data_IF_862804535545
#
_entry.id   IF_862804535545
#
_cell.length_a   1.000
_cell.length_b   1.000
_cell.length_c   1.000
_cell.angle_alpha   90.00
_cell.angle_beta   90.00
_cell.angle_gamma   90.00
#
_symmetry.space_group_name_H-M   'P 1'
#
loop_
_entity.id
_entity.type
_entity.pdbx_description
1 polymer ?
#
# COMPACT_ATOMS: atom_id res chain seq x y z
N UNK A 1 -39.32 -20.40 -16.27
CA UNK A 1 -38.26 -19.22 -16.62
C UNK A 1 -38.18 -18.48 -15.87
N UNK A 2 -39.15 -17.14 -15.86
CA UNK A 2 -39.30 -16.21 -15.04
C UNK A 2 -38.22 -16.24 -13.73
N UNK A 3 -38.72 -16.97 -12.99
CA UNK A 3 -37.94 -16.91 -11.96
C UNK A 3 -36.10 -16.49 -11.36
N UNK A 4 -35.43 -17.74 -13.10
CA UNK A 4 -33.95 -17.42 -13.56
C UNK A 4 -33.40 -15.72 -13.59
N UNK A 5 -34.40 -15.31 -14.30
CA UNK A 5 -34.19 -13.88 -14.94
C UNK A 5 -34.12 -12.87 -13.98
N UNK A 6 -34.96 -12.67 -12.77
CA UNK A 6 -35.36 -11.98 -11.76
C UNK A 6 -33.83 -11.90 -10.43
N UNK A 7 -33.43 -13.51 -10.58
CA UNK A 7 -32.39 -13.66 -9.78
C UNK A 7 -30.76 -13.28 -10.23
N UNK A 8 -30.82 -13.53 -12.02
CA UNK A 8 -29.81 -12.88 -12.78
C UNK A 8 -29.83 -10.92 -12.14
N UNK A 9 -30.74 -10.53 -12.60
CA UNK A 9 -31.05 -8.97 -12.18
C UNK A 9 -30.86 -8.82 -11.11
N UNK A 10 -31.15 -9.29 -10.32
CA UNK A 10 -30.67 -9.15 -8.66
C UNK A 10 -29.16 -9.28 -8.36
N UNK A 11 -28.59 -10.23 -8.84
CA UNK A 11 -26.78 -10.38 -8.86
C UNK A 11 -26.25 -9.53 -9.53
N UNK A 12 -26.81 -8.94 -10.79
CA UNK A 12 -26.11 -7.74 -11.22
C UNK A 12 -25.96 -6.59 -10.52
N UNK A 13 -27.33 -5.96 -9.95
CA UNK A 13 -27.47 -5.29 -9.13
C UNK A 13 -26.62 -4.75 -7.88
N UNK A 14 -26.42 -6.13 -7.67
CA UNK A 14 -25.26 -6.65 -6.29
C UNK A 14 -24.28 -6.12 -6.61
N UNK A 15 -23.95 -6.70 -7.59
CA UNK A 15 -22.21 -6.38 -8.26
C UNK A 15 -22.00 -4.69 -8.66
N UNK A 16 -22.53 -4.21 -8.92
CA UNK A 16 -22.89 -2.67 -9.62
C UNK A 16 -22.58 -2.08 -8.01
N UNK A 17 -23.30 -2.71 -6.96
CA UNK A 17 -23.62 -2.11 -5.61
C UNK A 17 -22.14 -2.08 -5.19
N UNK A 18 -21.26 -3.17 -5.57
CA UNK A 18 -20.19 -3.82 -4.58
C UNK A 18 -18.92 -2.98 -5.19
N UNK A 19 -19.05 -2.74 -6.68
CA UNK A 19 -17.66 -1.99 -7.44
C UNK A 19 -18.14 -0.55 -7.02
N UNK A 20 -19.47 0.14 -6.50
CA UNK A 20 -19.83 1.06 -5.79
C UNK A 20 -19.22 1.50 -4.53
N UNK A 21 -19.16 0.60 -4.11
CA UNK A 21 -18.55 0.75 -2.63
C UNK A 21 -16.99 0.53 -2.76
N UNK A 22 -16.33 -0.16 -3.41
CA UNK A 22 -14.90 -0.35 -3.53
C UNK A 22 -14.40 0.83 -4.34
N UNK A 23 -15.04 2.02 -5.54
CA UNK A 23 -14.60 2.77 -5.17
C UNK A 23 -14.41 4.33 -4.66
N UNK A 24 -15.91 4.12 -3.56
CA UNK A 24 -16.03 5.07 -2.55
C UNK A 24 -14.73 4.78 -1.69
N UNK A 25 -14.44 3.14 -1.37
CA UNK A 25 -13.48 2.86 -0.21
C UNK A 25 -11.96 3.59 -0.97
N UNK A 26 -11.55 3.27 -1.82
CA UNK A 26 -10.40 3.82 -3.01
C UNK A 26 -10.54 5.65 -2.21
N UNK A 27 -11.57 5.78 -2.98
CA UNK A 27 -11.15 7.35 -2.57
C UNK A 27 -11.18 7.68 -1.22
N UNK A 28 -11.61 7.26 -0.27
CA UNK A 28 -11.53 7.30 1.49
C UNK A 28 -10.22 7.21 1.70
N UNK A 29 -9.13 5.49 0.94
CA UNK A 29 -8.04 5.56 1.47
C UNK A 29 -7.50 6.22 0.41
N UNK A 30 -7.74 7.34 -0.37
CA UNK A 30 -6.51 8.33 -1.25
C UNK A 30 -6.94 9.97 -0.13
N UNK A 31 -8.02 10.11 0.27
CA UNK A 31 -7.89 11.08 1.51
C UNK A 31 -6.98 10.49 2.67
N UNK A 32 -7.30 9.80 3.29
CA UNK A 32 -6.46 9.35 4.26
C UNK A 32 -5.02 9.48 3.92
N UNK A 33 -4.69 9.14 3.06
CA UNK A 33 -3.31 9.20 2.71
C UNK A 33 -2.77 11.23 2.15
N UNK A 34 -3.56 11.66 1.77
CA UNK A 34 -3.23 12.83 1.36
C UNK A 34 -3.16 13.61 2.62
N UNK A 35 -3.97 13.43 3.58
CA UNK A 35 -4.36 13.85 4.75
C UNK A 35 -3.15 13.43 5.35
N UNK A 36 -2.58 12.46 5.91
CA UNK A 36 -1.22 12.25 6.32
C UNK A 36 0.23 12.61 5.67
N UNK A 37 0.20 12.82 4.43
CA UNK A 37 0.89 13.65 3.79
C UNK A 37 1.25 14.93 3.93
N UNK A 38 0.30 15.68 4.23
CA UNK A 38 0.02 16.80 5.01
C UNK A 38 0.28 17.16 6.29
N UNK A 39 0.69 15.89 7.30
CA UNK A 39 0.73 15.68 8.33
C UNK A 39 1.93 15.39 8.63
N UNK A 40 2.84 14.70 7.31
CA UNK A 40 3.93 14.26 7.37
C UNK A 40 4.37 15.25 6.75
N UNK A 41 4.48 16.70 6.31
CA UNK A 41 4.96 17.77 5.09
C UNK A 41 6.77 17.62 5.40
N UNK A 42 6.69 17.51 3.97
CA UNK A 42 8.12 17.68 3.31
C UNK A 42 9.46 16.53 3.91
N UNK A 43 9.09 15.88 4.81
CA UNK A 43 9.80 14.64 5.73
C UNK A 43 10.10 13.58 5.99
N UNK A 44 9.32 13.09 4.76
CA UNK A 44 9.19 11.26 3.87
C UNK A 44 10.25 10.85 3.99
N UNK A 45 11.02 11.54 3.69
CA UNK A 45 12.93 10.46 2.96
C UNK A 45 13.32 10.45 4.92
N UNK A 46 13.17 11.63 5.86
CA UNK A 46 13.75 11.37 6.97
C UNK A 46 12.60 9.56 7.93
N UNK A 47 11.25 10.24 7.92
CA UNK A 47 10.60 8.85 8.60
C UNK A 47 10.61 7.48 8.02
N UNK A 48 11.12 7.73 6.77
CA UNK A 48 11.80 6.27 6.01
C UNK A 48 12.86 5.68 5.91
N UNK A 49 13.72 6.32 6.84
CA UNK A 49 15.33 6.24 6.79
C UNK A 49 15.04 5.19 8.34
N UNK A 50 14.32 5.65 9.08
CA UNK A 50 14.09 4.69 10.41
C UNK A 50 12.98 3.40 10.33
N UNK A 51 12.43 3.48 9.33
CA UNK A 51 11.45 2.13 8.86
C UNK A 51 12.19 0.57 8.91
N UNK A 52 13.16 0.77 8.70
CA UNK A 52 14.36 -0.78 8.98
C UNK A 52 14.33 -0.93 10.06
N UNK A 53 14.40 -0.03 11.00
CA UNK A 53 14.92 -1.13 12.79
C UNK A 53 16.30 -0.81 12.68
N UNK A 54 17.11 -0.48 11.43
CA UNK A 54 18.25 -0.69 11.54
C UNK A 54 19.07 0.98 12.08
N UNK A 55 19.75 1.34 12.53
CA UNK A 55 21.21 2.73 12.44
C UNK A 55 21.63 2.67 11.22
N UNK A 56 21.09 3.04 10.32
CA UNK A 56 22.16 3.22 9.06
C UNK A 56 23.20 3.53 9.26
N UNK A 57 23.27 5.08 10.19
CA UNK A 57 24.57 5.73 10.43
C UNK A 57 24.99 5.29 11.40
N UNK A 58 24.75 3.82 12.05
CA UNK A 58 25.89 2.96 12.76
C UNK A 58 27.14 2.17 12.28
N UNK A 59 28.10 2.55 12.61
CA UNK A 59 29.14 1.94 12.28
C UNK A 59 29.08 0.38 12.33
N UNK A 60 28.42 -0.07 13.04
CA UNK A 60 27.91 -1.59 13.28
C UNK A 60 27.49 -2.16 11.86
N UNK A 61 26.18 -1.14 11.33
CA UNK A 61 25.48 -1.21 10.03
C UNK A 61 26.47 -0.93 8.81
N UNK A 62 27.22 0.34 8.54
CA UNK A 62 27.97 0.33 8.21
C UNK A 62 29.36 -0.91 7.50
N UNK A 63 30.25 -1.55 8.57
CA UNK A 63 30.49 -2.67 8.84
C UNK A 63 29.57 -3.99 8.38
N UNK A 64 28.80 -4.07 8.85
CA UNK A 64 27.88 -5.11 8.36
C UNK A 64 27.83 -5.32 6.89
N UNK A 65 27.36 -3.81 6.42
CA UNK A 65 26.96 -3.80 4.73
C UNK A 65 28.57 -4.02 4.00
N UNK A 66 29.21 -3.56 4.46
CA UNK A 66 30.82 -3.60 3.46
C UNK A 66 31.10 -5.26 3.76
N UNK A 67 31.22 -5.79 4.75
CA UNK A 67 31.49 -7.20 4.92
C UNK A 67 30.30 -7.89 4.15
N UNK A 68 29.40 -7.88 3.81
CA UNK A 68 28.02 -8.51 2.95
C UNK A 68 28.85 -8.61 1.74
N UNK A 69 28.87 -10.03 1.06
CA UNK A 69 29.27 -10.45 -0.25
C UNK A 69 27.91 -9.83 -1.24
N UNK A 70 28.18 -8.77 -2.11
CA UNK A 70 27.30 -8.49 -3.41
C UNK A 70 26.14 -10.03 -3.88
N UNK A 71 25.29 -9.52 -3.82
CA UNK A 71 24.56 -10.60 -4.64
C UNK A 71 24.50 -10.72 -5.91
N UNK A 72 25.49 -10.21 -6.75
CA UNK A 72 26.27 -10.45 -7.83
C UNK A 72 26.01 -12.11 -9.12
N UNK A 73 25.66 -12.95 -8.54
CA UNK A 73 24.91 -13.61 -8.80
C UNK A 73 23.28 -14.14 -8.84
N UNK A 74 22.24 -12.92 -9.04
CA UNK A 74 20.87 -12.57 -9.14
C UNK A 74 21.03 -12.06 -10.68
N UNK A 75 20.79 -12.96 -11.72
CA UNK A 75 20.74 -12.86 -13.01
C UNK A 75 18.84 -12.71 -13.23
#
# INVERSE_FOLDING_TARGET
MKGKDEIMISAVNLEKKLLALERELHSILDMVREERLKELGEDVVEASSGAWGYDVDSAEFVRGLRGSKRLDWIE
#
